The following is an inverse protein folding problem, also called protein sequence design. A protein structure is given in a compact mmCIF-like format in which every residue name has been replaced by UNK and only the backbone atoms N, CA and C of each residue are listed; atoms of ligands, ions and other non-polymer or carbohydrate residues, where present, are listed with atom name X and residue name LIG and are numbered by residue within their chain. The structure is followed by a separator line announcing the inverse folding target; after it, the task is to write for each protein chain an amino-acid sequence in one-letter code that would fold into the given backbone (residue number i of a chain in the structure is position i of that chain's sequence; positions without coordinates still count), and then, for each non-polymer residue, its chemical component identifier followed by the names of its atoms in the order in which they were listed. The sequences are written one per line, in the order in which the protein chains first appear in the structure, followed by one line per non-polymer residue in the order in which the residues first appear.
data_IF_750651245191
#
_entry.id   IF_750651245191
#
_cell.length_a   1.000
_cell.length_b   1.000
_cell.length_c   1.000
_cell.angle_alpha   90.00
_cell.angle_beta   90.00
_cell.angle_gamma   90.00
#
_symmetry.space_group_name_H-M   'P 1'
#
loop_
_entity.id
_entity.type
_entity.pdbx_description
1 polymer ?
2 branched ?
3 non-polymer ?
4 non-polymer ?
5 non-polymer ?
6 non-polymer ?
7 water ?
#
# COMPACT_ATOMS: atom_id res chain seq x y z
N UNK A 1 1.71 -23.93 -9.82
CA UNK A 1 0.46 -24.72 -9.99
C UNK A 1 -0.64 -24.17 -9.08
N UNK A 2 -1.72 -23.71 -9.70
CA UNK A 2 -2.85 -23.15 -8.96
C UNK A 2 -4.05 -24.10 -9.05
N UNK A 3 -4.54 -24.52 -7.89
CA UNK A 3 -5.69 -25.43 -7.82
C UNK A 3 -6.92 -24.76 -8.43
N UNK A 4 -7.90 -25.57 -8.83
CA UNK A 4 -9.12 -25.02 -9.41
C UNK A 4 -10.08 -24.50 -8.34
N UNK A 5 -10.82 -23.45 -8.69
CA UNK A 5 -11.78 -22.86 -7.77
C UNK A 5 -12.97 -23.80 -7.64
N UNK A 6 -13.68 -23.74 -6.51
CA UNK A 6 -14.85 -24.60 -6.32
C UNK A 6 -16.05 -23.90 -6.92
N UNK A 7 -17.17 -24.61 -7.03
CA UNK A 7 -18.39 -24.01 -7.55
C UNK A 7 -18.74 -22.81 -6.68
N UNK A 8 -19.07 -21.70 -7.30
CA UNK A 8 -19.43 -20.48 -6.59
C UNK A 8 -20.63 -19.83 -7.26
N UNK A 9 -21.55 -19.31 -6.44
CA UNK A 9 -22.73 -18.65 -6.97
C UNK A 9 -22.66 -17.16 -6.67
N UNK A 10 -22.61 -16.36 -7.73
CA UNK A 10 -22.54 -14.91 -7.58
C UNK A 10 -23.10 -14.21 -8.81
N UNK A 11 -23.39 -12.91 -8.71
CA UNK A 11 -23.92 -12.14 -9.83
C UNK A 11 -23.03 -12.23 -11.06
N UNK A 12 -23.64 -12.47 -12.21
CA UNK A 12 -22.90 -12.57 -13.45
C UNK A 12 -22.37 -11.20 -13.85
N UNK A 13 -21.07 -11.11 -14.20
CA UNK A 13 -20.55 -9.80 -14.60
C UNK A 13 -21.22 -9.39 -15.90
N UNK A 14 -21.46 -8.10 -16.08
CA UNK A 14 -22.12 -7.61 -17.28
C UNK A 14 -21.18 -6.84 -18.20
N UNK A 15 -20.81 -7.48 -19.31
CA UNK A 15 -19.91 -6.90 -20.30
C UNK A 15 -20.32 -5.51 -20.77
N UNK A 16 -21.62 -5.28 -20.94
CA UNK A 16 -22.11 -4.00 -21.43
C UNK A 16 -22.54 -3.04 -20.32
N UNK A 17 -22.16 -3.36 -19.09
CA UNK A 17 -22.49 -2.50 -17.95
C UNK A 17 -21.18 -2.17 -17.24
N UNK A 18 -20.67 -0.96 -17.46
CA UNK A 18 -19.41 -0.55 -16.81
C UNK A 18 -19.44 -0.68 -15.30
N UNK A 19 -18.31 -1.09 -14.75
CA UNK A 19 -18.14 -1.27 -13.31
C UNK A 19 -18.48 0.04 -12.61
N UNK A 20 -17.67 1.05 -12.90
CA UNK A 20 -17.85 2.38 -12.34
C UNK A 20 -17.80 3.32 -13.55
N UNK A 21 -18.67 4.31 -13.57
CA UNK A 21 -18.69 5.25 -14.69
C UNK A 21 -18.10 6.59 -14.25
N UNK A 22 -17.78 6.69 -12.97
CA UNK A 22 -17.25 7.93 -12.41
C UNK A 22 -15.74 7.97 -12.21
N UNK A 23 -15.08 6.82 -12.31
CA UNK A 23 -13.63 6.77 -12.11
C UNK A 23 -12.93 5.81 -13.07
N UNK A 24 -11.62 6.01 -13.21
CA UNK A 24 -10.78 5.16 -14.06
C UNK A 24 -10.48 3.90 -13.24
N UNK A 25 -10.81 2.73 -13.79
CA UNK A 25 -10.57 1.48 -13.07
C UNK A 25 -9.41 0.63 -13.60
N UNK A 26 -8.74 1.13 -14.63
CA UNK A 26 -7.60 0.42 -15.21
C UNK A 26 -6.64 1.46 -15.78
N UNK A 27 -5.35 1.27 -15.54
CA UNK A 27 -4.34 2.21 -16.03
C UNK A 27 -4.03 1.92 -17.49
N UNK A 28 -3.31 2.84 -18.16
CA UNK A 28 -2.95 2.65 -19.57
C UNK A 28 -2.03 1.45 -19.80
N UNK A 29 -1.44 0.91 -18.73
CA UNK A 29 -0.59 -0.27 -18.88
C UNK A 29 -1.33 -1.51 -18.38
N UNK A 30 -2.66 -1.39 -18.36
CA UNK A 30 -3.58 -2.46 -17.96
C UNK A 30 -3.47 -2.99 -16.55
N UNK A 31 -3.20 -2.09 -15.60
CA UNK A 31 -3.13 -2.46 -14.20
C UNK A 31 -4.44 -2.00 -13.59
N UNK A 32 -5.12 -2.88 -12.84
CA UNK A 32 -6.39 -2.48 -12.23
C UNK A 32 -6.20 -1.37 -11.21
N UNK A 33 -7.15 -0.47 -11.11
CA UNK A 33 -7.11 0.59 -10.10
C UNK A 33 -8.23 0.13 -9.18
N UNK A 34 -7.86 -0.21 -7.95
CA UNK A 34 -8.78 -0.76 -6.97
C UNK A 34 -9.75 0.21 -6.27
N UNK A 35 -11.02 0.12 -6.67
CA UNK A 35 -12.11 0.92 -6.10
C UNK A 35 -13.22 -0.05 -5.64
N UNK A 36 -14.01 0.38 -4.66
CA UNK A 36 -15.12 -0.47 -4.20
C UNK A 36 -16.06 -0.65 -5.39
N UNK A 37 -16.49 -1.89 -5.61
CA UNK A 37 -17.39 -2.16 -6.72
C UNK A 37 -16.71 -2.82 -7.90
N UNK A 38 -15.38 -2.81 -7.92
CA UNK A 38 -14.63 -3.41 -9.02
C UNK A 38 -14.29 -4.87 -8.80
N UNK A 39 -14.36 -5.32 -7.55
CA UNK A 39 -13.98 -6.69 -7.24
C UNK A 39 -14.98 -7.48 -6.41
N UNK A 40 -15.00 -8.79 -6.63
CA UNK A 40 -15.85 -9.70 -5.88
C UNK A 40 -14.86 -10.30 -4.89
N UNK A 41 -14.92 -9.88 -3.64
CA UNK A 41 -13.97 -10.37 -2.64
C UNK A 41 -14.03 -11.87 -2.37
N UNK A 42 -15.17 -12.48 -2.63
CA UNK A 42 -15.32 -13.92 -2.41
C UNK A 42 -14.43 -14.69 -3.39
N UNK A 43 -14.43 -14.26 -4.65
CA UNK A 43 -13.60 -14.92 -5.65
C UNK A 43 -12.14 -14.72 -5.31
N UNK A 44 -11.75 -13.48 -5.00
CA UNK A 44 -10.36 -13.19 -4.66
C UNK A 44 -9.90 -13.93 -3.40
N UNK A 45 -10.74 -13.98 -2.37
CA UNK A 45 -10.35 -14.69 -1.15
C UNK A 45 -10.05 -16.15 -1.47
N UNK A 46 -10.89 -16.76 -2.31
CA UNK A 46 -10.72 -18.14 -2.72
C UNK A 46 -9.38 -18.33 -3.42
N UNK A 47 -9.11 -17.47 -4.39
CA UNK A 47 -7.87 -17.57 -5.14
C UNK A 47 -6.65 -17.50 -4.23
N UNK A 48 -6.61 -16.53 -3.33
CA UNK A 48 -5.45 -16.41 -2.45
C UNK A 48 -5.37 -17.43 -1.32
N UNK A 49 -6.50 -17.89 -0.80
CA UNK A 49 -6.48 -18.89 0.26
C UNK A 49 -5.98 -20.22 -0.28
N UNK A 50 -6.36 -20.53 -1.52
CA UNK A 50 -5.94 -21.77 -2.16
C UNK A 50 -4.43 -21.83 -2.31
N UNK A 51 -3.79 -20.67 -2.22
CA UNK A 51 -2.34 -20.59 -2.33
C UNK A 51 -1.71 -20.44 -0.95
N UNK A 52 -2.56 -20.45 0.08
CA UNK A 52 -2.13 -20.29 1.47
C UNK A 52 -1.20 -19.09 1.58
N UNK A 53 -1.67 -17.99 1.02
CA UNK A 53 -0.93 -16.73 1.00
C UNK A 53 -0.65 -16.13 2.38
N UNK A 54 0.59 -15.69 2.59
CA UNK A 54 0.95 -15.06 3.86
C UNK A 54 1.33 -13.62 3.55
N UNK A 55 0.70 -12.67 4.24
CA UNK A 55 1.01 -11.26 4.02
C UNK A 55 1.77 -10.67 5.18
N UNK A 56 2.89 -10.02 4.88
CA UNK A 56 3.66 -9.37 5.92
C UNK A 56 3.28 -7.90 5.93
N UNK A 57 3.02 -7.35 7.11
CA UNK A 57 2.67 -5.94 7.23
C UNK A 57 3.77 -5.29 8.06
N UNK A 58 4.49 -4.35 7.46
CA UNK A 58 5.59 -3.70 8.15
C UNK A 58 5.28 -2.26 8.57
N UNK A 59 5.66 -1.92 9.79
CA UNK A 59 5.44 -0.57 10.32
C UNK A 59 6.63 -0.16 11.16
N UNK A 60 6.95 1.12 11.11
CA UNK A 60 8.04 1.66 11.92
C UNK A 60 7.41 2.52 13.00
N UNK A 61 7.88 2.32 14.23
CA UNK A 61 7.36 3.08 15.36
C UNK A 61 8.56 3.54 16.19
N UNK A 62 9.06 4.73 15.87
CA UNK A 62 10.20 5.30 16.56
C UNK A 62 9.79 6.47 17.43
N UNK A 63 10.45 6.62 18.57
CA UNK A 63 10.16 7.70 19.51
C UNK A 63 8.69 7.67 19.95
N UNK A 64 8.02 8.82 19.91
CA UNK A 64 6.63 8.90 20.35
C UNK A 64 5.61 8.23 19.42
N UNK A 65 6.05 7.73 18.28
CA UNK A 65 5.14 7.08 17.35
C UNK A 65 4.70 5.71 17.86
N UNK A 66 5.32 5.25 18.94
CA UNK A 66 4.96 3.96 19.50
C UNK A 66 3.55 4.07 20.07
N UNK A 67 3.13 5.30 20.34
CA UNK A 67 1.80 5.55 20.89
C UNK A 67 0.67 5.23 19.91
N UNK A 68 1.01 5.11 18.63
CA UNK A 68 0.01 4.81 17.60
C UNK A 68 -0.19 3.32 17.37
N UNK A 69 0.70 2.49 17.91
CA UNK A 69 0.63 1.06 17.69
C UNK A 69 -0.64 0.35 18.15
N UNK A 70 -1.13 0.66 19.35
CA UNK A 70 -2.33 -0.01 19.83
C UNK A 70 -3.52 0.09 18.88
N UNK A 71 -3.88 1.32 18.50
CA UNK A 71 -5.01 1.51 17.60
C UNK A 71 -4.74 0.91 16.22
N UNK A 72 -3.52 1.08 15.74
CA UNK A 72 -3.15 0.55 14.43
C UNK A 72 -3.33 -0.97 14.39
N UNK A 73 -2.73 -1.66 15.36
CA UNK A 73 -2.83 -3.12 15.40
C UNK A 73 -4.23 -3.63 15.68
N UNK A 74 -4.94 -2.98 16.60
CA UNK A 74 -6.29 -3.41 16.94
C UNK A 74 -7.24 -3.30 15.75
N UNK A 75 -7.12 -2.22 14.99
CA UNK A 75 -7.99 -2.04 13.82
C UNK A 75 -7.54 -2.94 12.67
N UNK A 76 -6.26 -3.25 12.59
CA UNK A 76 -5.76 -4.13 11.54
C UNK A 76 -6.37 -5.51 11.79
N UNK A 77 -6.50 -5.88 13.07
CA UNK A 77 -7.09 -7.17 13.42
C UNK A 77 -8.53 -7.27 12.94
N UNK A 78 -9.21 -6.14 12.88
CA UNK A 78 -10.59 -6.15 12.46
C UNK A 78 -10.80 -6.00 10.96
N UNK A 79 -9.85 -5.37 10.29
CA UNK A 79 -10.00 -5.11 8.85
C UNK A 79 -8.93 -5.56 7.88
N UNK A 80 -7.74 -5.89 8.35
CA UNK A 80 -6.66 -6.25 7.45
C UNK A 80 -6.45 -7.73 7.17
N UNK A 81 -6.69 -8.12 5.93
CA UNK A 81 -6.48 -9.50 5.50
C UNK A 81 -7.13 -10.56 6.40
N UNK A 82 -8.29 -10.25 6.96
CA UNK A 82 -8.95 -11.21 7.84
C UNK A 82 -9.27 -12.50 7.09
N UNK A 83 -8.86 -13.62 7.67
CA UNK A 83 -9.10 -14.91 7.04
C UNK A 83 -7.82 -15.47 6.45
N UNK A 84 -6.83 -14.59 6.28
CA UNK A 84 -5.55 -14.99 5.72
C UNK A 84 -4.42 -14.94 6.75
N UNK A 85 -3.28 -15.55 6.41
CA UNK A 85 -2.14 -15.56 7.30
C UNK A 85 -1.47 -14.19 7.25
N UNK A 86 -1.28 -13.60 8.42
CA UNK A 86 -0.66 -12.28 8.51
C UNK A 86 0.49 -12.27 9.49
N UNK A 87 1.59 -11.62 9.10
CA UNK A 87 2.74 -11.51 9.98
C UNK A 87 3.08 -10.03 10.08
N UNK A 88 2.89 -9.47 11.28
CA UNK A 88 3.19 -8.06 11.50
C UNK A 88 4.65 -7.94 11.88
N UNK A 89 5.32 -6.93 11.34
CA UNK A 89 6.71 -6.68 11.67
C UNK A 89 6.77 -5.25 12.17
N UNK A 90 7.02 -5.09 13.47
CA UNK A 90 7.09 -3.78 14.08
C UNK A 90 8.54 -3.40 14.35
N UNK A 91 9.04 -2.40 13.62
CA UNK A 91 10.41 -1.92 13.79
C UNK A 91 10.37 -0.75 14.76
N UNK A 92 11.01 -0.91 15.91
CA UNK A 92 10.98 0.14 16.91
C UNK A 92 12.26 0.24 17.73
N UNK A 93 12.45 1.40 18.36
CA UNK A 93 13.60 1.64 19.21
C UNK A 93 13.20 1.38 20.66
N UNK A 94 11.94 1.02 20.86
CA UNK A 94 11.41 0.76 22.20
C UNK A 94 10.60 -0.54 22.24
N UNK A 95 11.28 -1.71 22.13
CA UNK A 95 10.60 -3.00 22.14
C UNK A 95 9.60 -3.17 23.30
N UNK A 96 9.98 -2.70 24.48
CA UNK A 96 9.12 -2.83 25.65
C UNK A 96 7.87 -1.97 25.58
N UNK A 97 7.86 -1.00 24.69
CA UNK A 97 6.72 -0.10 24.54
C UNK A 97 5.64 -0.62 23.58
N UNK A 98 5.92 -1.73 22.91
CA UNK A 98 4.95 -2.28 21.98
C UNK A 98 3.78 -2.83 22.79
N UNK A 99 2.54 -2.39 22.48
CA UNK A 99 1.36 -2.87 23.21
C UNK A 99 1.03 -4.33 23.00
N UNK A 100 0.46 -4.95 24.04
CA UNK A 100 0.07 -6.35 23.98
C UNK A 100 -1.31 -6.40 23.32
N UNK A 101 -1.34 -6.61 22.01
CA UNK A 101 -2.60 -6.66 21.28
C UNK A 101 -2.97 -8.12 21.02
N UNK A 102 -4.24 -8.45 21.24
CA UNK A 102 -4.72 -9.81 21.03
C UNK A 102 -4.91 -10.06 19.54
N UNK A 103 -4.31 -11.13 19.04
CA UNK A 103 -4.40 -11.44 17.61
C UNK A 103 -5.25 -12.66 17.29
N UNK A 104 -5.87 -12.64 16.12
CA UNK A 104 -6.69 -13.75 15.70
C UNK A 104 -5.78 -14.91 15.30
N UNK A 105 -6.34 -16.10 15.14
CA UNK A 105 -5.56 -17.26 14.77
C UNK A 105 -4.90 -17.07 13.40
N UNK A 106 -3.71 -17.64 13.23
CA UNK A 106 -3.01 -17.51 11.95
C UNK A 106 -2.34 -16.16 11.75
N UNK A 107 -2.28 -15.37 12.81
CA UNK A 107 -1.67 -14.05 12.73
C UNK A 107 -0.61 -13.93 13.81
N UNK A 108 0.53 -13.36 13.45
CA UNK A 108 1.62 -13.22 14.40
C UNK A 108 2.29 -11.86 14.31
N UNK A 109 3.01 -11.51 15.37
CA UNK A 109 3.69 -10.23 15.40
C UNK A 109 5.11 -10.39 15.88
N UNK A 110 6.04 -9.78 15.15
CA UNK A 110 7.44 -9.83 15.52
C UNK A 110 7.94 -8.42 15.76
N UNK A 111 8.70 -8.24 16.84
CA UNK A 111 9.25 -6.94 17.15
C UNK A 111 10.72 -6.95 16.76
N UNK A 112 11.13 -5.97 15.98
CA UNK A 112 12.52 -5.86 15.53
C UNK A 112 13.06 -4.53 16.05
N UNK A 113 14.06 -4.60 16.92
CA UNK A 113 14.65 -3.40 17.48
C UNK A 113 15.62 -2.78 16.49
N UNK A 114 15.51 -1.47 16.31
CA UNK A 114 16.39 -0.74 15.40
C UNK A 114 17.23 0.26 16.18
N UNK A 136 15.80 -7.73 4.34
CA UNK A 136 16.05 -8.95 5.14
C UNK A 136 15.72 -10.23 4.37
N UNK A 137 16.60 -11.20 4.46
CA UNK A 137 16.43 -12.49 3.79
C UNK A 137 15.29 -13.23 4.49
N UNK A 138 14.99 -12.77 5.70
CA UNK A 138 13.93 -13.33 6.54
C UNK A 138 12.58 -13.23 5.84
N UNK A 139 12.30 -12.06 5.26
CA UNK A 139 11.04 -11.80 4.57
C UNK A 139 10.76 -12.79 3.45
N UNK A 140 11.78 -13.11 2.66
CA UNK A 140 11.62 -14.04 1.55
C UNK A 140 11.13 -15.41 1.98
N UNK A 141 11.57 -15.86 3.15
CA UNK A 141 11.17 -17.18 3.63
C UNK A 141 9.95 -17.17 4.54
N UNK A 142 9.54 -16.00 4.99
CA UNK A 142 8.40 -15.92 5.90
C UNK A 142 7.08 -15.46 5.31
N UNK A 143 7.13 -14.60 4.30
CA UNK A 143 5.89 -14.11 3.71
C UNK A 143 5.92 -14.08 2.18
N UNK A 144 4.75 -14.01 1.56
CA UNK A 144 4.64 -13.97 0.11
C UNK A 144 4.57 -12.54 -0.41
N UNK A 145 3.92 -11.68 0.37
CA UNK A 145 3.75 -10.28 0.01
C UNK A 145 4.12 -9.40 1.18
N UNK A 146 4.62 -8.21 0.86
CA UNK A 146 5.00 -7.24 1.88
C UNK A 146 4.16 -5.98 1.65
N UNK A 147 3.58 -5.48 2.74
CA UNK A 147 2.77 -4.27 2.71
C UNK A 147 3.44 -3.31 3.69
N UNK A 148 3.86 -2.15 3.19
CA UNK A 148 4.55 -1.16 3.98
C UNK A 148 3.70 0.09 4.19
N UNK A 149 3.36 0.38 5.45
CA UNK A 149 2.51 1.53 5.76
C UNK A 149 3.00 2.38 6.94
N UNK A 150 2.41 3.57 7.07
CA UNK A 150 2.73 4.48 8.17
C UNK A 150 1.97 3.96 9.39
N UNK A 151 2.50 4.18 10.58
CA UNK A 151 1.86 3.69 11.80
C UNK A 151 0.79 4.62 12.38
N UNK A 152 0.88 5.92 12.09
CA UNK A 152 -0.10 6.87 12.61
C UNK A 152 -1.36 6.84 11.74
N UNK A 153 -1.95 5.66 11.69
CA UNK A 153 -3.15 5.41 10.88
C UNK A 153 -4.04 4.40 11.61
N UNK A 154 -5.23 4.20 11.08
CA UNK A 154 -6.14 3.22 11.63
C UNK A 154 -6.99 2.66 10.51
N UNK A 155 -7.31 1.38 10.58
CA UNK A 155 -8.15 0.77 9.55
C UNK A 155 -9.60 1.01 9.97
N UNK A 156 -10.43 1.44 9.01
CA UNK A 156 -11.83 1.70 9.27
C UNK A 156 -12.74 0.79 8.46
N UNK A 157 -12.18 0.12 7.47
CA UNK A 157 -12.96 -0.79 6.65
C UNK A 157 -12.03 -1.82 6.00
N UNK A 158 -12.62 -2.76 5.28
CA UNK A 158 -11.90 -3.83 4.62
C UNK A 158 -10.67 -3.43 3.79
N UNK A 159 -9.56 -4.11 4.05
CA UNK A 159 -8.33 -3.93 3.29
C UNK A 159 -7.88 -5.37 3.15
N UNK A 160 -8.14 -5.95 1.98
CA UNK A 160 -7.81 -7.34 1.79
C UNK A 160 -6.96 -7.73 0.60
N UNK A 161 -7.09 -8.98 0.20
CA UNK A 161 -6.30 -9.50 -0.91
C UNK A 161 -6.49 -8.82 -2.25
N UNK A 162 -7.54 -8.00 -2.38
CA UNK A 162 -7.74 -7.27 -3.63
C UNK A 162 -6.52 -6.39 -3.93
N UNK A 163 -5.72 -6.07 -2.92
CA UNK A 163 -4.55 -5.21 -3.16
C UNK A 163 -3.29 -5.96 -3.56
N UNK A 164 -3.26 -7.26 -3.32
CA UNK A 164 -2.08 -8.08 -3.60
C UNK A 164 -1.76 -8.26 -5.08
N UNK A 165 -0.49 -8.07 -5.41
CA UNK A 165 -0.02 -8.11 -6.79
C UNK A 165 1.51 -7.96 -6.71
N UNK A 166 2.24 -8.18 -7.83
CA UNK A 166 3.70 -8.02 -7.73
C UNK A 166 4.18 -6.67 -7.18
N UNK A 167 3.53 -5.59 -7.58
CA UNK A 167 3.94 -4.27 -7.13
C UNK A 167 2.78 -3.28 -7.17
N UNK A 168 2.50 -2.63 -6.05
CA UNK A 168 1.42 -1.65 -6.05
C UNK A 168 1.77 -0.36 -5.33
N UNK A 169 1.13 0.72 -5.79
CA UNK A 169 1.31 2.03 -5.21
C UNK A 169 -0.09 2.52 -4.91
N UNK A 170 -0.21 3.56 -4.08
CA UNK A 170 -1.51 4.11 -3.70
C UNK A 170 -1.62 5.58 -4.08
N UNK A 171 -2.76 5.98 -4.63
CA UNK A 171 -2.96 7.37 -5.03
C UNK A 171 -3.02 8.28 -3.82
N UNK A 172 -2.19 9.33 -3.85
CA UNK A 172 -2.13 10.31 -2.77
C UNK A 172 -3.48 11.03 -2.75
N UNK A 173 -4.15 11.08 -1.59
CA UNK A 173 -5.45 11.73 -1.47
C UNK A 173 -5.54 13.20 -1.88
N UNK A 174 -4.41 13.90 -1.86
CA UNK A 174 -4.41 15.31 -2.22
C UNK A 174 -4.17 15.58 -3.70
N UNK A 175 -3.81 14.57 -4.47
CA UNK A 175 -3.52 14.78 -5.89
C UNK A 175 -4.20 13.85 -6.89
N UNK A 176 -5.14 13.03 -6.44
CA UNK A 176 -5.79 12.09 -7.36
C UNK A 176 -6.56 12.76 -8.51
N UNK A 177 -6.97 14.00 -8.32
CA UNK A 177 -7.69 14.70 -9.37
C UNK A 177 -6.90 15.86 -9.95
N UNK A 178 -5.60 15.88 -9.67
CA UNK A 178 -4.73 16.95 -10.15
C UNK A 178 -3.99 16.59 -11.43
N UNK A 179 -3.55 17.62 -12.14
CA UNK A 179 -2.79 17.44 -13.38
C UNK A 179 -1.34 17.17 -12.97
N UNK A 180 -0.60 16.45 -13.81
CA UNK A 180 0.77 16.11 -13.50
C UNK A 180 1.63 17.32 -13.17
N UNK A 181 1.34 18.45 -13.80
CA UNK A 181 2.10 19.67 -13.55
C UNK A 181 1.99 20.12 -12.10
N UNK A 182 0.89 19.73 -11.44
CA UNK A 182 0.66 20.10 -10.04
C UNK A 182 1.29 19.10 -9.06
N UNK A 183 1.65 17.92 -9.55
CA UNK A 183 2.26 16.89 -8.71
C UNK A 183 3.53 17.43 -8.07
N UNK A 184 3.72 17.16 -6.78
CA UNK A 184 4.90 17.64 -6.09
C UNK A 184 6.12 16.74 -6.23
N UNK A 185 6.41 16.32 -7.46
CA UNK A 185 7.57 15.48 -7.75
C UNK A 185 8.82 16.31 -7.51
N UNK A 186 9.97 15.67 -7.49
CA UNK A 186 11.23 16.39 -7.34
C UNK A 186 11.48 16.97 -8.73
N UNK A 187 11.57 18.30 -8.82
CA UNK A 187 11.77 18.94 -10.11
C UNK A 187 13.20 19.34 -10.46
N UNK A 188 14.15 19.11 -9.56
CA UNK A 188 15.54 19.46 -9.82
C UNK A 188 16.28 18.33 -10.53
N UNK A 189 16.80 18.58 -11.74
CA UNK A 189 17.53 17.59 -12.54
C UNK A 189 18.73 16.99 -11.82
N UNK A 190 19.23 17.70 -10.82
CA UNK A 190 20.39 17.24 -10.05
C UNK A 190 20.06 16.07 -9.14
N UNK A 191 18.77 15.82 -8.95
CA UNK A 191 18.32 14.71 -8.09
C UNK A 191 17.95 13.47 -8.88
N UNK A 192 18.24 12.31 -8.30
CA UNK A 192 17.93 11.03 -8.94
C UNK A 192 16.42 10.81 -9.00
N UNK A 193 15.67 11.54 -8.17
CA UNK A 193 14.22 11.42 -8.14
C UNK A 193 13.55 12.40 -9.09
N UNK A 194 14.35 13.05 -9.92
CA UNK A 194 13.86 14.03 -10.89
C UNK A 194 12.82 13.53 -11.88
N UNK A 195 11.73 14.28 -12.02
CA UNK A 195 10.67 13.97 -12.97
C UNK A 195 10.22 15.30 -13.56
N UNK A 196 10.39 15.48 -14.88
CA UNK A 196 9.97 16.73 -15.55
C UNK A 196 8.47 16.92 -15.62
N UNK A 197 8.05 18.17 -15.88
CA UNK A 197 6.64 18.53 -15.96
C UNK A 197 5.80 17.74 -16.97
N UNK A 198 6.43 17.22 -18.00
CA UNK A 198 5.68 16.48 -19.02
C UNK A 198 5.68 14.97 -18.81
N UNK A 199 6.04 14.54 -17.60
CA UNK A 199 6.05 13.11 -17.29
C UNK A 199 5.28 12.85 -16.00
N UNK A 200 4.85 11.60 -15.83
CA UNK A 200 4.12 11.25 -14.62
C UNK A 200 2.74 10.71 -14.89
N UNK A 201 2.41 9.59 -14.25
CA UNK A 201 1.09 9.00 -14.39
C UNK A 201 0.21 9.47 -13.24
N UNK A 202 0.69 9.21 -12.01
CA UNK A 202 -0.02 9.60 -10.80
C UNK A 202 0.97 10.04 -9.74
N UNK A 203 0.45 10.58 -8.66
CA UNK A 203 1.31 10.95 -7.55
C UNK A 203 0.97 9.94 -6.46
N UNK A 204 1.91 9.03 -6.19
CA UNK A 204 1.68 8.00 -5.18
C UNK A 204 2.17 8.47 -3.82
N UNK A 205 1.44 8.11 -2.77
CA UNK A 205 1.83 8.50 -1.42
C UNK A 205 2.72 7.41 -0.83
N UNK A 206 3.81 7.84 -0.20
CA UNK A 206 4.74 6.89 0.38
C UNK A 206 4.24 6.12 1.58
N UNK A 207 3.08 6.51 2.09
CA UNK A 207 2.51 5.86 3.28
C UNK A 207 1.85 4.51 3.07
N UNK A 208 1.75 4.04 1.83
CA UNK A 208 1.11 2.75 1.60
C UNK A 208 1.51 2.17 0.23
N UNK A 209 2.45 1.22 0.24
CA UNK A 209 2.88 0.55 -0.98
C UNK A 209 3.24 -0.89 -0.63
N UNK A 210 3.47 -1.70 -1.64
CA UNK A 210 3.80 -3.10 -1.36
C UNK A 210 3.85 -3.95 -2.62
N UNK A 211 3.84 -5.26 -2.43
CA UNK A 211 3.90 -6.18 -3.54
C UNK A 211 4.55 -7.46 -3.07
N UNK A 212 5.10 -8.23 -4.00
CA UNK A 212 5.78 -9.46 -3.60
C UNK A 212 7.04 -9.05 -2.85
N UNK A 213 7.57 -9.95 -2.04
CA UNK A 213 8.79 -9.62 -1.29
C UNK A 213 9.90 -9.21 -2.25
N UNK A 214 10.02 -9.95 -3.35
CA UNK A 214 11.05 -9.66 -4.35
C UNK A 214 10.93 -8.26 -4.92
N UNK A 215 9.72 -7.88 -5.35
CA UNK A 215 9.53 -6.55 -5.92
C UNK A 215 9.69 -5.42 -4.91
N UNK A 216 9.27 -5.66 -3.66
CA UNK A 216 9.39 -4.63 -2.64
C UNK A 216 10.86 -4.43 -2.29
N UNK A 217 11.63 -5.52 -2.25
CA UNK A 217 13.04 -5.39 -1.94
C UNK A 217 13.78 -4.71 -3.09
N UNK A 218 13.34 -4.95 -4.33
CA UNK A 218 13.96 -4.30 -5.48
C UNK A 218 13.73 -2.80 -5.40
N UNK A 219 12.50 -2.41 -5.06
CA UNK A 219 12.16 -1.00 -4.95
C UNK A 219 12.96 -0.35 -3.82
N UNK A 220 12.97 -0.98 -2.65
CA UNK A 220 13.69 -0.44 -1.50
C UNK A 220 15.18 -0.30 -1.80
N UNK A 221 15.73 -1.28 -2.51
CA UNK A 221 17.15 -1.28 -2.86
C UNK A 221 17.44 -0.13 -3.85
N UNK A 222 16.56 0.05 -4.83
CA UNK A 222 16.73 1.10 -5.82
C UNK A 222 16.67 2.48 -5.18
N UNK A 223 15.69 2.70 -4.32
CA UNK A 223 15.54 3.98 -3.65
C UNK A 223 16.70 4.26 -2.70
N UNK A 224 17.15 3.25 -1.96
CA UNK A 224 18.25 3.42 -1.03
C UNK A 224 19.49 3.89 -1.79
N UNK A 225 19.80 3.21 -2.89
CA UNK A 225 20.96 3.58 -3.70
C UNK A 225 20.82 4.97 -4.31
N UNK A 226 19.62 5.30 -4.77
CA UNK A 226 19.37 6.61 -5.37
C UNK A 226 19.52 7.73 -4.33
N UNK A 227 19.07 7.46 -3.11
CA UNK A 227 19.18 8.46 -2.05
C UNK A 227 20.64 8.67 -1.66
N UNK A 228 21.42 7.60 -1.67
CA UNK A 228 22.84 7.72 -1.32
C UNK A 228 23.53 8.62 -2.34
N UNK A 229 23.14 8.49 -3.61
CA UNK A 229 23.70 9.30 -4.67
C UNK A 229 23.38 10.77 -4.47
N UNK A 230 22.13 11.07 -4.13
CA UNK A 230 21.72 12.43 -3.90
C UNK A 230 22.50 13.02 -2.72
N UNK A 231 22.63 12.24 -1.66
CA UNK A 231 23.36 12.66 -0.47
C UNK A 231 24.80 13.01 -0.84
N UNK A 232 25.39 12.20 -1.71
CA UNK A 232 26.76 12.42 -2.15
C UNK A 232 26.85 13.69 -2.99
N UNK A 233 25.76 14.03 -3.66
CA UNK A 233 25.72 15.21 -4.50
C UNK A 233 25.19 16.42 -3.73
N UNK A 234 25.06 16.25 -2.42
CA UNK A 234 24.58 17.32 -1.57
C UNK A 234 23.16 17.79 -1.85
N UNK A 235 22.26 16.86 -2.12
CA UNK A 235 20.88 17.23 -2.40
C UNK A 235 19.91 16.25 -1.75
N UNK A 236 18.76 16.77 -1.31
CA UNK A 236 17.74 15.96 -0.66
C UNK A 236 16.39 16.20 -1.36
N UNK A 237 15.82 15.14 -1.92
CA UNK A 237 14.53 15.24 -2.62
C UNK A 237 13.49 15.99 -1.80
N UNK A 238 12.73 16.84 -2.47
CA UNK A 238 11.69 17.64 -1.83
C UNK A 238 10.83 16.87 -0.84
N UNK A 239 10.38 15.68 -1.22
CA UNK A 239 9.56 14.89 -0.31
C UNK A 239 10.21 13.57 0.08
N UNK A 240 11.54 13.60 0.17
CA UNK A 240 12.35 12.47 0.58
C UNK A 240 12.02 11.13 -0.08
N UNK A 241 11.75 10.13 0.76
CA UNK A 241 11.44 8.77 0.28
C UNK A 241 10.31 8.74 -0.73
N UNK A 242 9.28 9.55 -0.49
CA UNK A 242 8.11 9.60 -1.37
C UNK A 242 8.48 10.08 -2.78
N UNK A 243 9.45 10.98 -2.86
CA UNK A 243 9.89 11.49 -4.16
C UNK A 243 10.53 10.36 -4.95
N UNK A 244 11.35 9.56 -4.28
CA UNK A 244 12.03 8.45 -4.93
C UNK A 244 11.04 7.34 -5.29
N UNK A 245 10.05 7.13 -4.42
CA UNK A 245 9.04 6.12 -4.69
C UNK A 245 8.32 6.47 -5.99
N UNK A 246 8.00 7.74 -6.17
CA UNK A 246 7.32 8.18 -7.36
C UNK A 246 8.16 8.02 -8.60
N UNK A 247 9.47 8.25 -8.47
CA UNK A 247 10.37 8.09 -9.60
C UNK A 247 10.44 6.60 -9.98
N UNK A 248 10.52 5.75 -8.97
CA UNK A 248 10.58 4.30 -9.22
C UNK A 248 9.32 3.80 -9.91
N UNK A 249 8.16 4.18 -9.39
CA UNK A 249 6.90 3.72 -9.97
C UNK A 249 6.59 4.33 -11.33
N UNK A 250 7.31 5.40 -11.67
CA UNK A 250 7.13 6.01 -12.98
C UNK A 250 7.86 5.12 -13.99
N UNK A 251 9.06 4.68 -13.63
CA UNK A 251 9.89 3.85 -14.49
C UNK A 251 9.59 2.34 -14.42
N UNK A 252 8.93 1.93 -13.33
CA UNK A 252 8.54 0.52 -13.14
C UNK A 252 7.06 0.60 -12.77
N UNK A 253 6.19 0.50 -13.77
CA UNK A 253 4.76 0.60 -13.56
C UNK A 253 4.20 -0.43 -12.58
N UNK A 254 3.42 0.03 -11.59
CA UNK A 254 2.86 -0.91 -10.63
C UNK A 254 1.81 -1.79 -11.31
N UNK A 255 1.67 -3.03 -10.84
CA UNK A 255 0.72 -3.95 -11.44
C UNK A 255 -0.72 -3.77 -10.94
N UNK A 256 -0.87 -2.93 -9.92
CA UNK A 256 -2.16 -2.53 -9.35
C UNK A 256 -1.92 -1.16 -8.72
N UNK A 257 -2.95 -0.32 -8.74
CA UNK A 257 -2.88 0.99 -8.10
C UNK A 257 -4.08 1.05 -7.18
N UNK A 258 -3.87 1.43 -5.92
CA UNK A 258 -4.98 1.52 -4.98
C UNK A 258 -5.58 2.93 -5.00
N UNK A 259 -6.91 3.00 -4.97
CA UNK A 259 -7.61 4.29 -4.97
C UNK A 259 -7.45 4.95 -3.61
N UNK A 260 -7.86 6.23 -3.48
CA UNK A 260 -7.73 6.95 -2.21
C UNK A 260 -8.54 6.34 -1.07
N UNK A 261 -9.35 5.32 -1.38
CA UNK A 261 -10.13 4.65 -0.35
C UNK A 261 -9.13 4.07 0.64
N UNK A 262 -7.94 3.74 0.12
CA UNK A 262 -6.89 3.12 0.92
C UNK A 262 -5.94 4.05 1.67
N UNK A 263 -6.08 5.34 1.47
CA UNK A 263 -5.25 6.33 2.17
C UNK A 263 -6.02 7.63 2.21
N UNK A 264 -6.81 7.83 3.26
CA UNK A 264 -7.62 9.03 3.37
C UNK A 264 -7.43 9.78 4.69
N UNK A 265 -7.99 10.99 4.74
CA UNK A 265 -7.95 11.84 5.93
C UNK A 265 -9.28 12.57 5.90
N UNK A 266 -10.27 12.03 6.62
CA UNK A 266 -11.61 12.62 6.63
C UNK A 266 -11.67 14.01 7.25
N UNK A 267 -10.82 14.27 8.23
CA UNK A 267 -10.82 15.58 8.87
C UNK A 267 -10.39 16.66 7.88
N UNK A 268 -9.34 16.36 7.12
CA UNK A 268 -8.81 17.31 6.14
C UNK A 268 -9.50 17.28 4.78
N UNK A 269 -10.07 16.14 4.41
CA UNK A 269 -10.69 15.99 3.09
C UNK A 269 -12.16 15.58 3.06
N UNK A 270 -12.75 15.34 4.23
CA UNK A 270 -14.15 14.97 4.27
C UNK A 270 -14.43 13.58 3.73
N UNK A 271 -15.62 13.40 3.17
CA UNK A 271 -16.01 12.11 2.61
C UNK A 271 -16.75 12.30 1.29
N UNK A 272 -16.01 12.44 0.19
CA UNK A 272 -16.61 12.64 -1.13
C UNK A 272 -17.36 11.40 -1.65
N UNK A 273 -18.37 11.65 -2.48
CA UNK A 273 -19.20 10.58 -3.04
C UNK A 273 -18.39 9.53 -3.81
N UNK A 274 -17.31 9.95 -4.44
CA UNK A 274 -16.49 9.03 -5.21
C UNK A 274 -15.88 7.93 -4.34
N UNK A 275 -15.87 8.15 -3.02
CA UNK A 275 -15.33 7.16 -2.09
C UNK A 275 -16.47 6.44 -1.39
N UNK A 276 -16.76 5.21 -1.82
CA UNK A 276 -17.84 4.43 -1.23
C UNK A 276 -17.44 3.88 0.14
N UNK A 277 -16.14 3.78 0.37
CA UNK A 277 -15.62 3.30 1.64
C UNK A 277 -14.35 4.04 1.99
N UNK A 278 -14.12 4.24 3.29
CA UNK A 278 -12.91 4.88 3.79
C UNK A 278 -12.28 3.71 4.56
N UNK A 279 -11.24 3.11 3.99
CA UNK A 279 -10.62 1.93 4.57
C UNK A 279 -9.43 2.11 5.51
N UNK A 280 -8.52 3.01 5.18
CA UNK A 280 -7.30 3.23 5.96
C UNK A 280 -7.13 4.75 6.06
N UNK A 281 -7.18 5.28 7.28
CA UNK A 281 -7.11 6.72 7.45
C UNK A 281 -6.10 7.26 8.47
N UNK A 282 -5.78 8.54 8.32
CA UNK A 282 -4.84 9.19 9.23
C UNK A 282 -5.52 9.36 10.58
N UNK A 283 -4.71 9.35 11.64
CA UNK A 283 -5.23 9.52 12.98
C UNK A 283 -5.05 10.99 13.37
N UNK A 284 -6.16 11.68 13.69
CA UNK A 284 -6.12 13.10 14.08
C UNK A 284 -5.33 13.34 15.35
X LIG B 1 -2.06 19.81 0.42
X LIG B 1 -0.61 19.71 -0.06
X LIG B 1 -0.04 18.33 0.30
X LIG B 1 -0.17 18.07 1.81
X LIG B 1 -1.63 18.30 2.20
X LIG B 1 -1.80 18.09 3.72
X LIG B 1 -3.99 21.13 0.31
X LIG B 1 -2.57 21.11 0.11
X LIG B 1 -0.57 19.88 -1.48
X LIG B 1 1.33 18.30 -0.06
X LIG B 1 0.19 16.73 2.17
X LIG B 1 -2.07 19.61 1.84
X LIG B 1 -0.97 19.01 4.42
X LIG B 2 1.60 16.50 2.06
X LIG B 2 1.98 15.31 2.95
X LIG B 2 3.47 14.97 2.75
X LIG B 2 3.78 14.76 1.27
X LIG B 2 3.32 15.99 0.49
X LIG B 2 3.60 15.80 -1.01
X LIG B 2 1.72 15.61 4.32
X LIG B 2 3.77 13.77 3.48
X LIG B 2 3.05 13.61 0.81
X LIG B 2 1.92 16.20 0.69
X LIG B 2 3.15 16.96 -1.71
X LIG C 1 8.09 7.73 12.03
X LIG C 1 8.53 7.23 13.27
X LIG C 1 9.08 8.13 14.20
X LIG C 1 9.20 9.49 13.90
X LIG C 1 8.74 9.98 12.67
X LIG C 1 8.20 9.10 11.75
X LIG C 1 8.43 6.04 13.54
X LIG C 1 9.68 10.26 14.72
X LIG C 1 7.53 6.80 11.02
X LIG C 1 6.06 6.50 11.31
X LIG C 1 5.70 5.22 10.77
X LIG C 1 5.39 7.62 10.53
X LIG C 1 6.21 7.49 9.25
X LIG C 1 7.56 7.43 9.73
X LIG C 1 4.03 7.25 10.25
X LIG C 1 5.99 8.63 8.24
X LIG C 1 6.30 9.91 8.80
X LIG C 1 5.18 10.78 9.55
X LIG C 1 3.87 9.85 9.70
X LIG C 1 5.63 11.32 10.85
X LIG C 1 4.75 11.96 8.53
X LIG C 1 3.63 11.72 7.41
X LIG C 1 2.21 11.84 8.15
X LIG C 1 3.71 12.97 6.40
X LIG C 1 3.78 10.43 6.70
X LIG D 1 11.17 4.25 -2.19
X LIG E 1 8.45 -2.64 3.86
X LIG F 1 13.64 4.68 -6.21
X LIG G 1 -18.26 -3.53 -11.29
X LIG H 1 7.69 -0.23 6.27
X LIG I 1 6.44 2.17 5.20
X LIG J 1 2.00 9.38 8.58
#
# INVERSE_FOLDING_TARGET
FMVSLPRMVYPQPKVLTPCRKDVLVVTPWLAPIVWEGTFNIDILNEQFRLQNTTIGLTVFAIKKYVAFLKLFLETAEKHFMVGHRVHYYVFTDQPAAVPRVTLGTGRQLSVLEVGAYKRWQDVSMRRMEMISDFCERRFLSEVDYLVCVDVDMEFRDHVGVEILTPLFGTLHPSFYGSSREAFTYERRPQSQAYIPKDEGDFYYMGAFFGGSVQEVQRLTRACHQAMMVDQANGIEAVWHDESHLNKYLLRHKPTKVLSPEYLWDQQLLGWPAVLRKLRFTAVPKNHQAVRNP
MGL C1 C2 C3 C4 C5 C6 C7 O1 O2 O3 O4 O5 O6
GAL C1 C2 C3 C4 C5 C6 O2 O3 O4 O5 O6
UDP N1 C2 N3 C4 C5 C6 O2 O4 C1' C2' O2' C3' C4' O4' O3' C5' O5' PA O1A O2A O3A PB O1B O2B O3B
HG HG
HG HG
HG HG
HG HG
HG HG
CL CL
MN MN
#
